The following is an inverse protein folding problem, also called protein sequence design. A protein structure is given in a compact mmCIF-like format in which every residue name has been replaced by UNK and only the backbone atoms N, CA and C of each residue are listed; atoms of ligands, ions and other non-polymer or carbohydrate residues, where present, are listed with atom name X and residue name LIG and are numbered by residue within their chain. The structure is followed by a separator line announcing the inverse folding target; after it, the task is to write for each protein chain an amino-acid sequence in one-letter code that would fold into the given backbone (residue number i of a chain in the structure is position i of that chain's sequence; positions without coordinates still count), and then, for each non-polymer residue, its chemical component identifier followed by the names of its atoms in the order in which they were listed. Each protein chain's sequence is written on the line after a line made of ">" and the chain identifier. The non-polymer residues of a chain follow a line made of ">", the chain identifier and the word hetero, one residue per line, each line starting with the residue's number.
data_IF_068627998195
#
_entry.id   IF_068627998195
#
_cell.length_a   1.000
_cell.length_b   1.000
_cell.length_c   1.000
_cell.angle_alpha   90.00
_cell.angle_beta   90.00
_cell.angle_gamma   90.00
#
_symmetry.space_group_name_H-M   'P 1'
#
loop_
_entity.id
_entity.type
_entity.pdbx_description
1 polymer ?
#
# COMPACT_ATOMS: atom_id res chain seq x y z
N UNK A 1 -4.83 9.38 3.25
CA UNK A 1 -6.30 8.38 3.47
C UNK A 1 -7.30 8.59 4.96
N UNK A 2 -8.52 9.33 4.79
CA UNK A 2 -9.14 8.92 6.04
C UNK A 2 -10.35 8.16 5.95
N UNK A 3 -10.76 6.98 5.90
CA UNK A 3 -12.20 6.89 6.36
C UNK A 3 -12.75 6.34 4.21
N UNK A 4 -11.32 5.88 3.84
CA UNK A 4 -11.78 5.57 2.16
C UNK A 4 -11.84 7.09 1.50
N UNK A 5 -11.67 8.47 1.62
CA UNK A 5 -11.56 9.29 1.41
C UNK A 5 -9.92 10.28 1.07
N UNK A 6 -9.28 10.80 0.08
CA UNK A 6 -8.11 11.18 0.11
C UNK A 6 -8.18 12.69 1.08
N UNK A 7 -7.14 12.84 1.67
CA UNK A 7 -7.03 13.91 3.35
C UNK A 7 -5.78 14.69 2.48
N UNK A 8 -4.75 14.47 1.34
CA UNK A 8 -4.36 15.15 0.59
C UNK A 8 -4.28 15.05 -0.69
N UNK A 9 -3.46 16.23 -1.25
CA UNK A 9 -3.50 15.82 -2.93
C UNK A 9 -2.64 15.11 -3.08
N UNK A 10 -2.71 13.76 -4.51
CA UNK A 10 -1.19 12.82 -4.35
C UNK A 10 -0.45 13.67 -4.84
N UNK A 11 0.87 13.50 -4.76
CA UNK A 11 2.06 13.53 -4.96
C UNK A 11 2.66 14.35 -7.13
N UNK A 12 1.83 12.86 -6.95
CA UNK A 12 2.20 12.14 -8.73
C UNK A 12 1.09 12.57 -9.52
N UNK A 13 -0.12 13.08 -9.21
CA UNK A 13 -1.40 13.21 -9.67
C UNK A 13 -1.55 14.54 -10.10
N UNK A 14 -2.78 15.00 -10.78
CA UNK A 14 -3.31 16.45 -10.85
C UNK A 14 -3.98 16.49 -9.55
N UNK A 15 -4.09 17.81 -9.16
CA UNK A 15 -4.71 18.26 -7.99
C UNK A 15 -6.58 17.74 -8.22
N UNK A 16 -7.64 17.92 -7.30
CA UNK A 16 -8.88 17.93 -7.30
C UNK A 16 -9.22 16.50 -6.65
N UNK A 17 -8.49 16.26 -6.43
CA UNK A 17 -8.33 14.41 -5.22
C UNK A 17 -9.25 14.73 -4.08
N UNK A 18 -9.29 15.51 -3.50
CA UNK A 18 -9.43 16.10 -2.10
C UNK A 18 -10.66 16.70 -2.23
N UNK A 19 -11.67 16.55 -1.44
CA UNK A 19 -13.26 16.75 -1.77
C UNK A 19 -14.19 15.94 -2.66
N UNK A 20 -13.24 15.50 -3.76
CA UNK A 20 -14.27 15.28 -5.52
C UNK A 20 -15.15 13.73 -4.47
N UNK A 21 -16.41 13.96 -5.34
CA UNK A 21 -17.45 12.99 -4.71
C UNK A 21 -17.49 12.03 -6.00
N UNK A 22 -16.46 11.20 -5.26
CA UNK A 22 -16.44 9.86 -6.15
C UNK A 22 -17.54 9.03 -6.43
N UNK A 23 -18.69 9.21 -5.49
CA UNK A 23 -19.91 8.33 -5.48
C UNK A 23 -20.49 8.94 -6.46
N UNK A 24 -20.69 10.41 -6.19
CA UNK A 24 -21.55 10.86 -6.63
C UNK A 24 -21.37 10.73 -8.56
N UNK A 25 -19.88 11.12 -9.53
CA UNK A 25 -19.58 10.80 -10.58
C UNK A 25 -19.90 9.32 -11.27
N UNK A 26 -19.46 8.18 -10.06
CA UNK A 26 -19.92 7.10 -10.71
C UNK A 26 -20.93 6.67 -10.55
N UNK A 27 -22.35 7.11 -9.54
CA UNK A 27 -23.02 6.46 -9.28
C UNK A 27 -23.65 5.60 -8.64
N UNK A 28 -21.90 5.09 -7.63
CA UNK A 28 -22.07 3.76 -6.95
C UNK A 28 -21.44 3.70 -5.67
N UNK A 29 -21.33 3.06 -4.46
CA UNK A 29 -20.14 3.47 -4.03
C UNK A 29 -19.05 3.18 -4.08
N UNK A 30 -18.12 4.33 -4.01
CA UNK A 30 -16.63 3.79 -3.69
C UNK A 30 -15.88 4.26 -2.83
N UNK A 31 -14.56 3.44 -2.92
CA UNK A 31 -13.50 3.36 -1.80
C UNK A 31 -12.34 3.49 -2.32
N UNK A 32 -11.53 5.05 -2.10
CA UNK A 32 -10.47 4.96 -2.05
C UNK A 32 -9.18 4.72 -1.59
N UNK A 33 -8.20 4.13 -1.57
CA UNK A 33 -7.61 3.18 -1.36
C UNK A 33 -5.71 3.69 -2.36
N UNK A 34 -4.77 4.02 -1.18
CA UNK A 34 -3.24 3.50 -1.85
C UNK A 34 -2.80 2.63 -2.65
N UNK A 35 -1.99 2.36 -3.94
CA UNK A 35 -1.63 0.87 -4.45
C UNK A 35 -0.97 0.16 -3.50
N UNK A 36 -0.19 0.72 -3.06
CA UNK A 36 0.50 0.03 -1.92
C UNK A 36 -0.49 -0.96 -1.21
N UNK A 37 -1.66 -0.02 -0.50
CA UNK A 37 -1.95 -0.91 0.28
C UNK A 37 -3.05 -1.67 -0.04
N UNK A 38 -3.69 -1.60 -1.31
CA UNK A 38 -4.11 -2.25 -2.08
C UNK A 38 -3.68 -3.63 -2.44
N UNK A 39 -2.54 -3.66 -2.94
CA UNK A 39 -1.33 -4.77 -3.16
C UNK A 39 -1.06 -5.75 -1.74
N UNK A 40 -1.03 -4.55 -0.44
CA UNK A 40 -0.77 -4.91 0.66
C UNK A 40 -2.32 -5.79 1.48
N UNK A 41 -3.58 -5.49 1.29
CA UNK A 41 -4.58 -6.22 1.35
C UNK A 41 -4.95 -7.36 0.83
N UNK A 42 -4.75 -7.35 -0.48
CA UNK A 42 -5.01 -8.38 -1.11
C UNK A 42 -3.68 -9.93 -0.87
N UNK A 43 -2.31 -9.32 -0.53
CA UNK A 43 -0.97 -9.90 -0.20
C UNK A 43 -1.42 -10.66 1.27
N UNK A 44 -2.27 -9.99 1.93
CA UNK A 44 -2.57 -10.70 3.56
C UNK A 44 -3.15 -12.06 3.71
N UNK A 45 -2.45 -12.48 5.09
CA UNK A 45 -2.84 -13.89 5.26
C UNK A 45 -3.39 -14.06 6.78
N UNK A 46 -2.66 -13.66 7.90
CA UNK A 46 -3.16 -13.69 9.03
C UNK A 46 -1.96 -12.48 9.37
N UNK A 47 -2.40 -12.55 10.93
CA UNK A 47 -1.23 -11.49 11.91
C UNK A 47 -1.15 -10.20 11.66
N UNK A 48 -0.07 -9.54 11.73
CA UNK A 48 0.86 -8.75 11.39
C UNK A 48 1.77 -8.74 10.36
N UNK A 49 1.61 -8.34 9.15
CA UNK A 49 1.85 -8.23 8.26
C UNK A 49 2.89 -6.33 7.76
N UNK A 50 3.68 -6.60 7.18
CA UNK A 50 4.46 -5.44 6.16
C UNK A 50 4.49 -5.78 5.58
N UNK A 51 4.22 -4.80 4.17
CA UNK A 51 4.08 -4.35 2.57
C UNK A 51 5.51 -3.75 2.50
N UNK A 52 6.08 -3.85 1.77
CA UNK A 52 7.13 -2.99 1.33
C UNK A 52 7.00 -2.93 -0.65
N UNK A 53 6.59 -2.02 -1.15
CA UNK A 53 6.46 -1.56 -2.41
C UNK A 53 7.92 -1.35 -2.85
N UNK A 54 9.05 -2.01 -3.94
CA UNK A 54 10.23 -1.63 -4.15
C UNK A 54 9.67 -0.78 -5.59
N UNK A 55 9.47 -0.04 -6.20
CA UNK A 55 8.57 0.85 -6.55
C UNK A 55 9.45 1.92 -7.72
N UNK A 56 9.03 3.07 -7.85
CA UNK A 56 9.63 4.37 -8.23
C UNK A 56 10.19 4.62 -6.77
N UNK A 57 9.81 4.68 -5.66
CA UNK A 57 9.86 4.81 -4.17
C UNK A 57 9.71 3.79 -3.52
N UNK A 58 9.72 3.90 -2.17
CA UNK A 58 9.06 2.70 -1.43
C UNK A 58 7.76 2.71 -0.62
N UNK A 59 6.92 2.41 -1.17
CA UNK A 59 5.72 1.90 -0.79
C UNK A 59 5.64 1.45 0.49
N UNK A 60 5.07 1.82 1.33
CA UNK A 60 4.66 0.99 2.50
C UNK A 60 3.39 0.97 2.94
N UNK A 61 2.96 -0.36 3.88
CA UNK A 61 1.51 -0.66 4.56
C UNK A 61 1.99 -1.39 5.41
N UNK A 62 1.06 -1.61 6.49
CA UNK A 62 0.72 -2.97 7.97
C UNK A 62 -0.65 -3.19 7.73
N UNK A 63 -0.87 -4.43 7.21
CA UNK A 63 -1.90 -4.69 7.94
C UNK A 63 -2.40 -5.57 8.56
N UNK A 64 -2.57 -5.34 10.06
CA UNK A 64 -3.15 -6.13 11.29
C UNK A 64 -4.24 -6.76 11.55
N UNK A 65 -4.97 -8.26 11.48
CA UNK A 65 -5.91 -8.49 11.65
C UNK A 65 -7.18 -7.93 10.36
N UNK A 66 -6.46 -8.24 9.51
CA UNK A 66 -7.06 -7.77 8.09
C UNK A 66 -7.34 -5.94 7.81
N UNK A 67 -7.13 -5.28 9.16
CA UNK A 67 -7.14 -4.41 9.17
C UNK A 67 -6.05 -3.74 8.23
N UNK A 68 -6.25 -2.55 7.11
CA UNK A 68 -5.03 -1.55 6.57
C UNK A 68 -4.40 -0.63 7.36
N UNK A 69 -3.17 -0.28 7.50
CA UNK A 69 -2.57 0.72 8.36
C UNK A 69 -1.62 1.53 7.04
N UNK A 70 -1.96 2.70 6.39
CA UNK A 70 -1.07 3.00 5.37
C UNK A 70 0.35 3.96 5.99
N UNK A 71 1.82 3.36 6.12
CA UNK A 71 2.91 3.65 6.40
C UNK A 71 3.76 4.93 5.59
N UNK A 72 4.46 5.82 6.04
CA UNK A 72 4.81 6.47 4.68
C UNK A 72 6.81 6.36 5.97
N UNK A 73 6.93 5.00 5.51
CA UNK A 73 8.57 4.83 5.94
C UNK A 73 9.40 5.03 4.83
N UNK A 74 9.59 5.39 3.43
CA UNK A 74 9.94 5.99 2.63
C UNK A 74 11.15 7.12 2.79
N UNK A 75 10.18 8.48 4.03
CA UNK A 75 10.96 9.16 4.55
C UNK A 75 12.22 8.98 5.87
N UNK A 76 12.11 8.15 6.10
CA UNK A 76 12.51 8.19 7.05
C UNK A 76 14.02 8.15 6.98
N UNK A 77 14.99 9.20 7.75
CA UNK A 77 16.28 8.85 7.79
C UNK A 77 16.99 7.86 7.33
N UNK A 78 18.03 7.76 6.79
CA UNK A 78 18.91 6.03 6.21
C UNK A 78 19.93 7.06 5.75
N UNK A 79 21.16 6.43 6.61
CA UNK A 79 22.52 7.33 6.34
C UNK A 79 22.55 8.96 5.53
N UNK A 80 23.18 9.26 4.43
CA UNK A 80 23.09 10.58 4.05
C UNK A 80 21.32 10.83 3.66
N UNK A 81 20.88 10.12 3.31
CA UNK A 81 19.42 10.45 2.73
C UNK A 81 18.05 9.52 3.54
N UNK A 82 17.20 9.51 3.01
CA UNK A 82 16.05 8.44 3.64
C UNK A 82 16.10 7.07 3.24
N UNK A 83 15.01 6.53 3.14
CA UNK A 83 15.43 4.51 2.74
C UNK A 83 14.36 4.88 1.30
N UNK A 84 13.90 5.95 1.17
CA UNK A 84 13.55 5.69 -0.87
C UNK A 84 14.77 5.99 -1.45
N UNK A 85 15.41 7.15 -0.86
CA UNK A 85 16.91 7.05 -1.95
C UNK A 85 17.68 6.08 -2.05
N UNK A 86 18.09 4.85 -1.23
CA UNK A 86 18.39 3.75 -1.09
C UNK A 86 17.70 2.82 -1.91
N UNK A 87 16.33 2.71 -2.09
CA UNK A 87 15.95 1.81 -2.18
C UNK A 87 14.87 1.79 -3.58
N UNK A 88 14.55 3.03 -3.49
CA UNK A 88 14.08 3.45 -5.20
C UNK A 88 14.46 3.03 -6.43
N UNK A 89 13.51 3.42 -7.55
CA UNK A 89 13.95 3.00 -8.98
C UNK A 89 15.19 3.71 -9.34
N UNK A 90 15.14 4.89 -8.82
CA UNK A 90 16.28 6.07 -9.02
C UNK A 90 18.07 5.46 -8.64
N UNK A 91 17.92 5.18 -7.44
CA UNK A 91 18.93 4.20 -6.78
C UNK A 91 19.76 2.87 -7.57
N UNK A 92 18.43 2.24 -8.06
CA UNK A 92 18.81 0.69 -9.08
C UNK A 92 19.20 1.73 -10.27
N UNK A 93 19.26 2.37 -10.76
CA UNK A 93 19.67 2.87 -12.29
C UNK A 93 20.81 3.52 -11.90
N UNK A 94 21.25 4.42 -10.99
CA UNK A 94 22.25 5.08 -10.51
C UNK A 94 23.50 3.90 -10.13
N UNK A 95 23.26 2.98 -9.82
CA UNK A 95 24.12 2.34 -8.46
C UNK A 95 24.30 0.34 -8.76
N UNK A 96 23.40 0.18 -10.01
CA UNK A 96 23.13 -0.88 -10.38
C UNK A 96 22.54 -1.80 -9.58
N UNK A 97 22.24 -3.25 -9.84
CA UNK A 97 21.27 -4.06 -9.03
C UNK A 97 22.12 -4.89 -7.62
N UNK A 98 23.28 -4.97 -8.08
CA UNK A 98 24.05 -5.27 -6.74
C UNK A 98 24.27 -4.78 -5.79
N UNK A 99 24.27 -3.07 -5.50
CA UNK A 99 24.60 -2.47 -4.62
C UNK A 99 23.13 -1.99 -4.10
N UNK A 100 22.26 -1.94 -5.35
CA UNK A 100 20.84 -1.38 -4.77
C UNK A 100 20.26 -2.91 -3.83
N UNK A 101 20.45 -4.26 -4.08
CA UNK A 101 19.82 -5.45 -3.63
C UNK A 101 20.54 -5.33 -1.89
N UNK A 102 21.37 -5.17 -1.81
CA UNK A 102 22.01 -4.91 -0.63
C UNK A 102 21.64 -3.88 0.26
N UNK A 103 21.41 -2.73 -0.45
CA UNK A 103 20.88 -1.53 -0.13
C UNK A 103 19.39 -2.08 0.82
N UNK A 104 18.50 -2.82 0.02
CA UNK A 104 17.25 -3.52 0.07
C UNK A 104 17.21 -4.35 1.47
N UNK A 105 18.21 -5.04 1.58
CA UNK A 105 18.04 -6.23 2.61
C UNK A 105 18.56 -5.55 3.65
N UNK A 106 19.67 -4.68 3.84
CA UNK A 106 19.74 -3.55 4.87
C UNK A 106 18.69 -2.99 5.44
N UNK A 107 17.91 -2.15 4.72
CA UNK A 107 16.44 -1.39 4.90
C UNK A 107 15.62 -2.32 5.34
N UNK A 108 15.01 -3.43 4.77
CA UNK A 108 14.17 -4.67 5.17
C UNK A 108 14.39 -4.88 6.62
N UNK A 109 15.77 -5.22 7.30
CA UNK A 109 16.35 -5.87 8.19
C UNK A 109 15.80 -4.76 9.39
N UNK A 110 16.31 -3.68 9.13
CA UNK A 110 16.35 -2.54 9.91
C UNK A 110 14.79 -2.22 10.31
N UNK A 111 13.50 -2.21 8.96
CA UNK A 111 12.26 -2.30 9.09
C UNK A 111 11.65 -3.95 10.03
N UNK A 112 12.34 -4.53 9.62
CA UNK A 112 11.60 -6.13 10.40
C UNK A 112 12.28 -5.56 11.49
N UNK A 113 13.04 -5.35 12.37
CA UNK A 113 13.24 -5.32 13.84
C UNK A 113 12.47 -4.28 14.26
N UNK A 114 12.13 -2.90 13.56
CA UNK A 114 11.76 -1.98 14.17
C UNK A 114 10.35 -2.47 14.43
N UNK A 115 9.56 -3.17 13.81
CA UNK A 115 8.29 -3.10 13.44
C UNK A 115 7.85 -4.36 13.83
N UNK A 116 8.67 -5.56 14.07
CA UNK A 116 8.17 -6.69 14.25
C UNK A 116 6.97 -7.31 13.81
N UNK A 117 7.20 -7.13 12.19
CA UNK A 117 5.58 -8.01 11.80
C UNK A 117 5.35 -9.55 11.75
N UNK A 118 5.00 -10.19 11.47
CA UNK A 118 4.60 -11.89 11.22
C UNK A 118 5.22 -12.16 10.14
N UNK A 119 4.64 -11.50 8.88
CA UNK A 119 4.92 -11.64 7.82
C UNK A 119 5.77 -10.20 6.97
N UNK A 120 6.26 -10.53 6.01
CA UNK A 120 6.55 -9.43 5.43
C UNK A 120 6.48 -9.81 3.94
N UNK A 121 5.87 -8.87 2.97
CA UNK A 121 5.76 -8.95 1.68
C UNK A 121 6.43 -7.58 0.74
N UNK A 122 6.83 -8.27 0.06
CA UNK A 122 7.94 -7.63 -1.03
C UNK A 122 7.61 -6.96 -2.20
N UNK A 123 6.23 -6.50 -2.77
CA UNK A 123 6.12 -5.87 -4.02
C UNK A 123 6.54 -5.17 -4.96
N UNK A 124 5.72 -4.44 -5.77
CA UNK A 124 6.26 -4.11 -6.81
C UNK A 124 7.28 -4.81 -7.99
N UNK A 125 7.45 -3.88 -8.96
CA UNK A 125 8.28 -4.34 -10.52
C UNK A 125 9.73 -4.12 -9.94
N UNK A 126 10.12 -3.89 -9.17
CA UNK A 126 11.37 -3.82 -9.03
C UNK A 126 12.22 -5.25 -8.03
N UNK A 127 10.75 -5.34 -6.99
CA UNK A 127 10.90 -6.92 -6.00
C UNK A 127 11.66 -8.14 -6.80
N UNK A 128 10.99 -8.27 -8.03
CA UNK A 128 11.53 -9.26 -8.81
C UNK A 128 12.65 -9.23 -9.42
N UNK A 129 13.44 -8.04 -9.24
CA UNK A 129 15.64 -8.08 -9.60
C UNK A 129 16.35 -8.55 -8.19
N UNK A 130 15.20 -9.24 -7.12
CA UNK A 130 15.76 -9.43 -6.37
C UNK A 130 16.03 -11.13 -6.85
N UNK A 131 17.74 -11.37 -6.57
CA UNK A 131 18.11 -12.67 -6.25
C UNK A 131 17.40 -13.95 -5.49
N UNK A 132 17.63 -13.22 -4.46
CA UNK A 132 17.29 -13.49 -3.07
C UNK A 132 16.52 -12.83 -2.10
N UNK A 133 15.96 -13.67 -1.34
CA UNK A 133 14.86 -12.81 -0.67
C UNK A 133 15.65 -12.37 1.08
N UNK A 134 15.36 -11.37 1.31
CA UNK A 134 15.80 -11.03 3.08
C UNK A 134 15.03 -12.32 3.69
N UNK A 135 15.51 -13.18 5.00
CA UNK A 135 15.45 -13.77 5.61
C UNK A 135 13.80 -13.51 5.85
N UNK A 136 12.44 -13.99 6.21
CA UNK A 136 11.12 -14.08 6.45
C UNK A 136 10.50 -13.29 5.58
N UNK A 137 11.16 -12.84 4.18
CA UNK A 137 10.07 -11.99 3.42
C UNK A 137 9.67 -13.27 2.10
N UNK A 138 8.62 -12.88 1.68
CA UNK A 138 8.10 -13.75 0.65
C UNK A 138 7.69 -12.30 -1.01
N UNK A 139 7.36 -12.47 -2.10
CA UNK A 139 7.42 -12.03 -2.85
C UNK A 139 5.89 -11.54 -2.87
N UNK A 140 5.62 -10.45 -3.04
CA UNK A 140 3.74 -10.41 -3.14
C UNK A 140 3.54 -10.12 -4.99
N UNK A 141 2.69 -9.99 -5.78
CA UNK A 141 2.25 -9.64 -6.94
C UNK A 141 1.40 -8.95 -7.19
N UNK A 142 1.08 -7.64 -8.32
CA UNK A 142 0.65 -6.63 -8.53
C UNK A 142 -0.94 -7.36 -8.54
N UNK A 143 -1.33 -8.51 -9.58
CA UNK A 143 -2.58 -9.13 -9.68
C UNK A 143 -3.07 -9.31 -8.13
N UNK A 144 -1.99 -9.05 -6.68
CA UNK A 144 -2.86 -8.97 -5.79
C UNK A 144 -3.59 -7.61 -5.60
N UNK A 145 -3.48 -6.63 -6.08
CA UNK A 145 -3.88 -5.49 -6.30
C UNK A 145 -5.83 -5.50 -6.01
N UNK A 146 -5.75 -6.61 -7.47
CA UNK A 146 -7.34 -6.70 -7.67
C UNK A 146 -8.04 -7.74 -6.42
N UNK A 147 -7.37 -8.62 -5.49
CA UNK A 147 -7.71 -9.41 -4.62
C UNK A 147 -7.67 -8.55 -3.51
N UNK A 148 -6.90 -7.42 -3.30
CA UNK A 148 -7.40 -6.55 -2.49
C UNK A 148 -8.32 -5.08 -2.37
N UNK A 149 -8.69 -5.48 -4.07
CA UNK A 149 -9.55 -4.33 -4.60
C UNK A 149 -11.35 -4.74 -3.96
N UNK A 150 -11.35 -6.29 -4.22
CA UNK A 150 -12.56 -7.20 -3.21
C UNK A 150 -12.43 -7.13 -1.81
N UNK A 151 -11.30 -7.37 -0.94
CA UNK A 151 -11.56 -6.98 0.16
C UNK A 151 -11.58 -6.08 0.79
N UNK A 152 -11.36 -5.15 0.44
CA UNK A 152 -12.18 -3.85 0.87
C UNK A 152 -13.34 -4.06 1.24
N UNK A 153 -14.12 -4.55 0.56
CA UNK A 153 -15.49 -4.48 0.43
C UNK A 153 -16.38 -5.93 1.50
N UNK A 154 -14.71 -6.44 2.20
CA UNK A 154 -15.20 -7.82 3.27
C UNK A 154 -14.88 -6.78 4.83
N UNK A 155 -15.91 -7.65 5.57
CA UNK A 155 -15.47 -7.38 7.11
C UNK A 155 -14.30 -8.06 7.88
N UNK A 156 -13.94 -7.48 8.68
CA UNK A 156 -12.85 -8.21 9.82
C UNK A 156 -13.07 -9.77 9.37
N UNK A 157 -14.09 -10.29 9.62
CA UNK A 157 -14.30 -11.76 9.29
C UNK A 157 -14.21 -12.74 7.74
N UNK A 158 -14.31 -11.42 7.02
CA UNK A 158 -14.15 -11.78 5.70
C UNK A 158 -15.59 -11.68 4.55
N UNK A 159 -16.67 -11.54 5.79
CA UNK A 159 -17.93 -11.40 4.91
C UNK A 159 -18.31 -10.05 4.49
N UNK A 160 -18.55 -9.74 2.89
CA UNK A 160 -19.27 -8.93 1.84
C UNK A 160 -20.29 -7.44 3.15
N UNK A 161 -19.50 -6.45 3.16
CA UNK A 161 -20.39 -5.50 3.49
C UNK A 161 -21.26 -5.54 3.17
N UNK A 162 -22.68 -5.48 3.45
CA UNK A 162 -23.85 -4.87 3.58
C UNK A 162 -24.00 -3.79 2.70
N UNK A 163 -24.51 -3.10 1.76
CA UNK A 163 -24.70 -1.64 1.18
C UNK A 163 -25.85 -1.37 1.96
N UNK A 164 -25.10 0.13 2.17
CA UNK A 164 -26.22 0.69 3.60
C UNK A 164 -27.65 1.16 2.34
N UNK A 165 -28.62 0.90 2.93
CA UNK A 165 -30.55 0.72 2.47
C UNK A 165 -29.93 2.23 2.00
N UNK A 166 -30.26 2.94 0.54
CA UNK A 166 -30.15 3.95 -0.02
C UNK A 166 -31.82 4.70 0.81
N UNK A 167 -31.33 5.73 1.47
CA UNK A 167 -32.90 6.28 2.24
C UNK A 167 -33.00 6.99 0.73
N UNK A 168 -34.46 6.86 0.66
CA UNK A 168 -35.35 7.72 -0.64
C UNK A 168 -34.94 9.09 -0.77
N UNK A 169 -34.63 9.33 -1.60
CA UNK A 169 -34.21 11.13 -1.77
C UNK A 169 -35.48 11.74 -1.54
N UNK A 170 -35.72 12.43 -0.98
CA UNK A 170 -36.70 13.35 -0.13
C UNK A 170 -36.94 13.91 -1.67
N UNK A 171 -38.00 13.69 -2.36
CA UNK A 171 -37.86 14.95 -3.62
C UNK A 171 -38.15 16.52 -3.55
N UNK A 172 -37.44 17.63 -4.19
CA UNK A 172 -37.90 18.61 -4.34
C UNK A 172 -39.45 19.25 -3.59
N UNK A 173 -39.45 19.72 -2.55
CA UNK A 173 -40.28 20.14 -1.97
C UNK A 173 -41.02 21.35 -2.89
N UNK A 174 -42.63 21.55 -3.43
CA UNK A 174 -42.93 22.18 -4.39
C UNK A 174 -43.52 23.70 -3.07
#
# INVERSE_FOLDING_TARGET
>A
MHAGRPIAEPHNLAKGWVDFDFERAFGFPVRVINDAAMQALGSYKKGKMLFLGLGTGLGSCAVVNGKVGPLELAHLPYRKGTYEDYVGRRRLEQRGSKKWRKDVTEVVVHLTKALRPDDVVLGEGNAKKLKELPKGCRLGSNANAFLGGFRMWEDSEGNQIRKPKRSPMRGPSR
#
